data_IF_384351181757
#
_entry.id   IF_384351181757
#
_cell.length_a   1.000
_cell.length_b   1.000
_cell.length_c   1.000
_cell.angle_alpha   90.00
_cell.angle_beta   90.00
_cell.angle_gamma   90.00
#
_symmetry.space_group_name_H-M   'P 1'
#
loop_
_entity.id
_entity.type
_entity.pdbx_description
1 polymer ?
#
# COMPACT_ATOMS: atom_id res chain seq x y z
N UNK A 1 24.62 1.40 -5.30
CA UNK A 1 23.37 1.43 -4.31
C UNK A 1 22.56 0.63 -4.47
N UNK A 2 21.95 -0.43 -3.96
CA UNK A 2 20.80 -1.48 -4.14
C UNK A 2 19.54 -0.82 -4.19
N UNK A 3 18.67 -1.38 -4.75
CA UNK A 3 17.24 -1.13 -5.00
C UNK A 3 16.49 -2.16 -4.41
N UNK A 4 15.12 -1.92 -3.78
CA UNK A 4 14.08 -3.34 -3.15
C UNK A 4 12.90 -2.62 -4.04
N UNK A 5 12.30 -3.42 -4.77
CA UNK A 5 11.38 -3.40 -4.97
C UNK A 5 10.58 -4.46 -4.99
N UNK A 6 9.03 -4.99 -4.82
CA UNK A 6 8.29 -6.23 -4.52
C UNK A 6 7.10 -5.92 -5.21
N UNK A 7 6.65 -7.09 -6.44
CA UNK A 7 5.53 -6.99 -7.23
C UNK A 7 4.45 -7.02 -6.23
N UNK A 8 4.47 -7.39 -5.34
CA UNK A 8 2.81 -7.51 -4.56
C UNK A 8 2.51 -5.91 -4.04
N UNK A 9 3.55 -4.85 -4.56
CA UNK A 9 2.38 -3.57 -4.39
C UNK A 9 1.62 -3.61 -5.19
N UNK A 10 1.88 -4.06 -6.54
CA UNK A 10 1.08 -4.42 -7.25
C UNK A 10 -0.56 -4.60 -7.23
N UNK A 11 -0.91 -5.37 -6.04
CA UNK A 11 -1.86 -5.96 -5.96
C UNK A 11 -2.83 -4.86 -4.80
N UNK A 12 -2.21 -3.66 -4.63
CA UNK A 12 -2.98 -2.38 -4.28
C UNK A 12 -3.85 -1.48 -5.53
N UNK A 13 -5.19 -1.68 -6.34
CA UNK A 13 -5.40 -1.20 -7.15
C UNK A 13 -6.03 -0.36 -7.32
N UNK A 14 -6.29 1.03 -6.10
CA UNK A 14 -6.89 2.34 -6.02
C UNK A 14 -7.14 2.85 -7.29
N UNK A 15 -8.31 3.02 -7.55
CA UNK A 15 -9.24 3.75 -8.91
C UNK A 15 -9.60 5.15 -9.19
N UNK A 16 -9.96 5.71 -7.72
CA UNK A 16 -10.72 6.68 -7.24
C UNK A 16 -9.75 7.26 -6.31
N UNK A 17 -10.16 8.70 -5.74
CA UNK A 17 -9.92 9.28 -4.49
C UNK A 17 -10.57 10.71 -4.41
N UNK A 18 -11.51 11.18 -3.60
CA UNK A 18 -12.55 11.96 -3.12
C UNK A 18 -11.74 13.16 -3.29
N UNK A 19 -11.54 14.39 -4.12
CA UNK A 19 -10.79 15.47 -3.96
C UNK A 19 -11.68 16.72 -4.34
N UNK A 20 -11.86 17.92 -3.62
CA UNK A 20 -12.55 18.79 -3.34
C UNK A 20 -14.50 18.89 -3.63
N UNK A 21 -14.55 18.04 -3.09
CA UNK A 21 -16.09 16.96 -3.67
C UNK A 21 -16.33 16.53 -4.72
N UNK A 22 -15.35 16.23 -5.55
CA UNK A 22 -15.45 15.22 -6.81
C UNK A 22 -14.78 14.24 -6.76
N UNK A 23 -15.31 13.16 -7.26
CA UNK A 23 -14.46 12.09 -7.75
C UNK A 23 -13.37 11.99 -8.97
N UNK A 24 -12.15 11.74 -8.56
CA UNK A 24 -11.17 11.82 -9.58
C UNK A 24 -10.30 10.73 -9.66
N UNK A 25 -9.56 10.29 -10.27
CA UNK A 25 -8.90 8.85 -10.78
C UNK A 25 -7.76 8.90 -9.57
N UNK A 26 -7.81 7.67 -8.68
CA UNK A 26 -6.23 7.56 -7.83
C UNK A 26 -5.32 7.51 -8.87
N UNK A 27 -4.52 9.02 -8.25
CA UNK A 27 -3.08 9.60 -8.77
C UNK A 27 -2.20 8.11 -8.44
N UNK A 28 -2.14 7.52 -7.26
CA UNK A 28 -1.49 6.34 -6.40
C UNK A 28 -1.69 5.17 -7.03
N UNK A 29 -1.74 5.15 -8.45
CA UNK A 29 -1.48 4.27 -9.63
C UNK A 29 -0.27 3.23 -9.39
N UNK A 30 -0.36 1.90 -9.55
CA UNK A 30 0.55 1.06 -9.59
C UNK A 30 1.49 1.05 -11.10
N UNK A 31 1.02 1.89 -11.85
CA UNK A 31 1.93 2.20 -13.08
C UNK A 31 3.38 3.14 -12.59
N UNK A 32 3.00 4.44 -11.75
CA UNK A 32 4.05 5.03 -10.57
C UNK A 32 5.56 4.04 -9.85
N UNK A 33 5.21 2.81 -9.83
CA UNK A 33 6.35 1.78 -9.42
C UNK A 33 6.77 1.47 -10.17
N UNK A 34 6.28 0.99 -11.40
CA UNK A 34 6.50 0.20 -12.34
C UNK A 34 7.58 1.24 -13.30
N UNK A 35 7.13 2.35 -13.71
CA UNK A 35 7.73 3.59 -14.03
C UNK A 35 9.43 3.98 -13.65
N UNK A 36 9.05 3.94 -11.82
CA UNK A 36 10.62 4.38 -10.88
C UNK A 36 11.22 3.05 -11.25
N UNK A 37 10.59 1.65 -11.24
CA UNK A 37 11.63 0.92 -10.98
C UNK A 37 12.01 0.74 -12.73
N UNK A 38 11.43 0.84 -13.75
CA UNK A 38 12.22 1.17 -15.38
C UNK A 38 13.18 2.37 -15.27
N UNK A 39 13.27 3.17 -14.36
CA UNK A 39 14.29 4.24 -15.00
C UNK A 39 15.42 4.14 -14.13
N UNK A 40 15.26 3.56 -12.43
CA UNK A 40 15.93 2.99 -12.10
C UNK A 40 16.96 2.05 -12.77
N UNK A 41 16.24 1.06 -13.04
CA UNK A 41 16.98 -0.01 -13.93
C UNK A 41 17.87 0.07 -14.65
N UNK A 42 17.25 1.18 -15.72
CA UNK A 42 18.12 2.17 -17.14
C UNK A 42 19.15 3.00 -16.54
N UNK A 43 18.74 3.41 -15.49
CA UNK A 43 20.19 3.77 -14.71
C UNK A 43 20.99 3.43 -14.22
N UNK A 44 21.02 2.02 -14.59
CA UNK A 44 22.01 0.88 -13.77
C UNK A 44 22.61 0.94 -12.46
N UNK A 45 20.68 0.77 -11.67
CA UNK A 45 20.47 0.27 -10.37
C UNK A 45 20.37 -1.09 -9.84
N UNK A 46 20.74 -1.77 -9.76
CA UNK A 46 20.64 -3.00 -9.21
C UNK A 46 18.99 -2.99 -8.61
N UNK A 47 17.64 -3.94 -8.76
CA UNK A 47 16.77 -4.13 -8.09
C UNK A 47 17.22 -5.69 -7.35
N UNK A 48 16.55 -5.35 -6.17
CA UNK A 48 15.99 -6.71 -5.75
C UNK A 48 14.46 -7.02 -4.98
N UNK A 49 14.29 -8.36 -4.84
CA UNK A 49 13.06 -8.58 -4.57
C UNK A 49 13.60 -8.45 -2.84
N UNK A 50 12.72 -7.71 -2.28
CA UNK A 50 13.26 -7.80 -0.47
C UNK A 50 12.82 -9.18 0.07
N UNK A 51 13.64 -9.95 1.08
CA UNK A 51 13.51 -10.71 1.99
C UNK A 51 11.93 -10.32 2.98
N UNK A 52 10.89 -11.32 3.13
CA UNK A 52 9.60 -11.30 3.89
C UNK A 52 10.28 -11.43 5.65
N UNK A 53 9.29 -10.10 6.12
CA UNK A 53 9.79 -9.82 7.66
C UNK A 53 8.74 -10.06 8.16
N UNK A 54 8.45 -10.54 9.55
CA UNK A 54 7.83 -11.27 10.02
C UNK A 54 6.58 -10.10 10.55
N UNK A 55 5.05 -10.12 10.58
CA UNK A 55 4.34 -9.17 10.76
C UNK A 55 4.90 -7.91 12.43
N UNK A 56 5.20 -9.14 12.98
CA UNK A 56 5.72 -8.45 14.55
C UNK A 56 6.05 -7.21 14.45
N UNK A 57 7.09 -6.64 13.21
CA UNK A 57 7.66 -4.96 12.93
C UNK A 57 6.65 -4.02 13.34
N UNK A 58 5.53 -4.52 12.37
CA UNK A 58 4.72 -3.33 12.22
C UNK A 58 3.74 -2.93 13.60
N UNK A 59 3.74 -3.98 14.79
CA UNK A 59 3.51 -3.36 16.13
C UNK A 59 4.57 -2.70 16.74
N UNK A 60 5.41 -2.56 16.08
CA UNK A 60 6.33 -1.74 16.85
C UNK A 60 5.99 -0.23 16.65
N UNK A 61 5.03 0.18 15.73
CA UNK A 61 4.77 1.38 15.48
C UNK A 61 3.07 1.59 15.79
N UNK A 62 2.38 0.59 15.01
CA UNK A 62 1.05 1.01 14.99
C UNK A 62 0.67 0.16 15.90
N UNK A 63 -0.36 0.15 16.47
CA UNK A 63 -1.40 -0.30 17.33
C UNK A 63 -2.12 -1.81 16.69
N UNK A 64 -2.14 -2.62 17.76
CA UNK A 64 -2.68 -3.63 17.10
C UNK A 64 -3.99 -3.87 16.78
N UNK A 65 -4.87 -3.22 17.28
CA UNK A 65 -6.39 -2.73 16.57
C UNK A 65 -6.51 -2.56 15.09
N UNK A 66 -5.23 -1.65 15.09
CA UNK A 66 -5.59 -0.65 13.99
C UNK A 66 -4.97 -1.68 12.58
N UNK A 67 -4.08 -2.39 13.01
CA UNK A 67 -3.51 -3.50 11.51
C UNK A 67 -4.04 -4.50 11.56
N UNK A 68 -4.75 -4.88 12.68
CA UNK A 68 -6.21 -6.09 12.51
C UNK A 68 -7.21 -5.82 11.86
N UNK A 69 -7.48 -4.10 12.30
CA UNK A 69 -8.76 -3.69 11.58
C UNK A 69 -8.21 -3.76 10.06
N UNK A 70 -7.23 -3.17 9.84
CA UNK A 70 -6.67 -2.74 7.97
C UNK A 70 -6.62 -4.11 7.59
N UNK A 71 -6.35 -5.21 7.85
CA UNK A 71 -6.03 -6.79 7.95
C UNK A 71 -7.68 -7.17 7.25
N UNK A 72 -8.25 -7.20 8.05
CA UNK A 72 -9.67 -7.04 8.10
C UNK A 72 -10.79 -6.70 7.11
N UNK A 73 -10.69 -5.28 7.03
CA UNK A 73 -11.03 -4.50 6.24
C UNK A 73 -10.91 -4.75 4.48
N UNK A 74 -9.52 -4.58 4.63
CA UNK A 74 -8.97 -5.45 3.08
C UNK A 74 -9.68 -6.71 2.85
N UNK A 75 -9.72 -8.02 3.22
CA UNK A 75 -10.01 -8.78 3.04
C UNK A 75 -11.83 -9.13 2.96
N UNK A 76 -12.03 -7.77 3.21
CA UNK A 76 -13.66 -8.00 3.17
C UNK A 76 -14.37 -7.09 2.24
N UNK A 77 -13.07 -6.35 1.37
CA UNK A 77 -13.26 -5.87 0.21
C UNK A 77 -13.35 -6.60 -1.33
N UNK A 78 -14.20 -6.76 -2.04
CA UNK A 78 -14.19 -7.46 -3.60
C UNK A 78 -13.38 -6.84 -4.03
N UNK A 79 -13.10 -7.59 -4.96
CA UNK A 79 -11.74 -7.03 -5.85
C UNK A 79 -12.17 -6.07 -7.14
N UNK A 80 -13.53 -5.76 -6.87
CA UNK A 80 -14.01 -4.68 -7.86
C UNK A 80 -14.27 -3.76 -7.39
N UNK A 81 -14.19 -3.26 -6.13
CA UNK A 81 -14.67 -2.58 -5.13
C UNK A 81 -13.55 -1.95 -4.66
N UNK A 82 -13.79 -0.65 -4.00
CA UNK A 82 -12.83 -0.11 -3.14
C UNK A 82 -14.01 0.95 -1.91
N UNK A 83 -13.46 0.67 -0.44
CA UNK A 83 -13.99 1.03 0.53
C UNK A 83 -13.73 2.38 0.98
N UNK A 84 -13.83 3.44 1.22
CA UNK A 84 -14.13 4.88 1.79
C UNK A 84 -15.28 4.89 3.21
N UNK A 85 -14.23 5.64 3.65
CA UNK A 85 -15.24 6.02 4.94
C UNK A 85 -15.63 6.98 4.82
N UNK A 86 -17.22 6.56 5.56
CA UNK A 86 -19.04 7.42 5.34
C UNK A 86 -18.92 8.53 6.47
N UNK A 87 -18.38 7.88 7.72
CA UNK A 87 -18.58 8.99 9.22
C UNK A 87 -17.15 8.94 9.76
N UNK A 88 -16.57 9.54 9.77
CA UNK A 88 -15.05 10.05 10.35
C UNK A 88 -15.01 9.79 12.10
N UNK A 89 -14.42 8.92 12.79
CA UNK A 89 -14.06 7.91 13.82
C UNK A 89 -14.95 7.15 14.16
N UNK A 90 -15.94 6.44 12.46
CA UNK A 90 -16.18 5.26 13.14
C UNK A 90 -15.43 4.23 12.99
N UNK A 91 -14.93 4.22 11.63
CA UNK A 91 -13.84 3.24 11.05
C UNK A 91 -12.38 3.73 10.94
N UNK A 92 -11.34 3.52 11.33
CA UNK A 92 -10.07 3.49 11.06
C UNK A 92 -9.37 4.44 9.95
N UNK A 93 -9.95 5.33 9.41
CA UNK A 93 -9.41 6.07 8.31
C UNK A 93 -9.59 7.41 8.64
N UNK A 94 -8.99 8.49 8.20
CA UNK A 94 -9.02 9.38 8.58
C UNK A 94 -9.50 10.37 7.57
N UNK A 95 -9.33 10.16 5.73
CA UNK A 95 -9.80 10.73 5.09
C UNK A 95 -10.25 10.12 4.15
N UNK A 96 -11.19 10.66 3.06
CA UNK A 96 -11.88 9.48 1.65
C UNK A 96 -10.80 9.82 0.50
N UNK A 97 -9.89 9.88 0.47
CA UNK A 97 -8.70 10.27 -0.76
C UNK A 97 -7.72 8.28 -0.64
N UNK A 98 -7.60 8.04 0.47
CA UNK A 98 -6.85 6.63 0.73
C UNK A 98 -8.12 5.77 0.32
N UNK A 99 -8.42 4.59 -0.43
CA UNK A 99 -9.59 3.62 -0.71
C UNK A 99 -8.25 2.42 0.14
N UNK A 100 -9.60 1.65 0.70
CA UNK A 100 -9.12 0.03 0.98
C UNK A 100 -9.32 -1.06 -0.13
N UNK A 101 -8.66 -1.47 -0.94
CA UNK A 101 -8.61 -2.58 -1.58
C UNK A 101 -8.33 -3.77 -1.32
N UNK A 102 -8.71 -4.87 -1.81
CA UNK A 102 -8.93 -6.18 -1.18
C UNK A 102 -7.19 -6.54 -1.49
N UNK A 103 -6.39 -5.27 -2.32
CA UNK A 103 -4.43 -5.94 -1.89
C UNK A 103 -4.12 -4.78 -1.21
N UNK A 104 -5.14 -4.19 -0.78
CA UNK A 104 -4.34 -2.92 0.79
C UNK A 104 -3.22 -3.67 1.48
N UNK A 105 -3.89 -4.65 2.44
CA UNK A 105 -2.82 -5.24 3.13
C UNK A 105 -1.42 -5.69 2.86
N UNK A 106 -1.56 -6.69 1.91
CA UNK A 106 -0.58 -7.29 1.25
C UNK A 106 0.56 -6.42 0.68
N UNK A 107 0.08 -5.50 0.05
CA UNK A 107 1.03 -4.13 -0.57
C UNK A 107 1.64 -3.48 0.60
N UNK A 108 0.42 -3.04 1.07
CA UNK A 108 1.09 -2.60 2.71
C UNK A 108 2.62 -3.06 3.23
N UNK A 109 2.31 -4.53 3.43
CA UNK A 109 3.33 -5.68 3.89
C UNK A 109 4.88 -5.71 3.45
N UNK A 110 4.24 -5.59 1.70
CA UNK A 110 5.47 -5.43 0.96
C UNK A 110 6.55 -4.23 1.09
N UNK A 111 5.47 -3.31 1.66
CA UNK A 111 6.21 -1.87 1.05
C UNK A 111 6.79 -1.98 2.72
N UNK A 112 6.73 -2.48 3.09
CA UNK A 112 7.36 -2.45 5.13
C UNK A 112 8.63 -3.47 4.70
N UNK A 113 8.39 -4.89 4.08
CA UNK A 113 9.60 -5.63 3.41
C UNK A 113 10.70 -4.80 3.15
N UNK A 114 10.00 -3.91 1.75
CA UNK A 114 11.13 -3.05 1.08
C UNK A 114 11.78 -2.10 2.22
N UNK A 115 11.36 -1.45 2.78
CA UNK A 115 11.72 -0.26 3.85
C UNK A 115 12.90 -1.17 4.66
N UNK A 116 12.68 -2.23 5.60
CA UNK A 116 13.17 -2.98 6.51
C UNK A 116 14.74 -3.48 5.62
N UNK A 117 14.32 -4.36 4.51
CA UNK A 117 15.39 -4.57 3.98
C UNK A 117 16.62 -3.18 3.47
N UNK A 118 15.91 -1.98 3.35
CA UNK A 118 17.24 -0.80 3.16
C UNK A 118 17.73 -0.41 4.17
N UNK A 119 17.59 -0.68 5.29
CA UNK A 119 18.46 -0.48 6.57
C UNK A 119 18.86 -1.92 7.11
N UNK A 120 18.97 -3.17 7.07
CA UNK A 120 19.53 -3.99 7.29
C UNK A 120 21.07 -4.21 6.71
#
# INVERSE_FOLDING_TARGET
>A
MIVFYDRRHLFHLPMKELEGGIWIENPDKPERIEAIRSALETSGFQIKEPRDYHCSHVYQVHSPEYVEWLREKSLSVSKDREYFPEVFGYDKLFDTGTPVTSGCYVGALASVSTALNAVD
#
